data_IF_239963848824
#
_entry.id   IF_239963848824
#
_cell.length_a   1.000
_cell.length_b   1.000
_cell.length_c   1.000
_cell.angle_alpha   90.00
_cell.angle_beta   90.00
_cell.angle_gamma   90.00
#
_symmetry.space_group_name_H-M   'P 1'
#
loop_
_entity.id
_entity.type
_entity.pdbx_description
1 polymer ?
#
# COMPACT_ATOMS: atom_id res chain seq x y z
N UNK A 1 -17.01 -19.78 16.04
CA UNK A 1 -16.65 -21.63 16.22
C UNK A 1 -14.98 -20.71 14.91
N UNK A 2 -14.13 -21.56 15.11
CA UNK A 2 -13.00 -21.95 14.69
C UNK A 2 -13.22 -23.13 13.77
N UNK A 3 -13.29 -23.16 12.34
CA UNK A 3 -13.28 -24.34 11.90
C UNK A 3 -12.26 -24.94 11.86
N UNK A 4 -11.86 -26.46 12.66
CA UNK A 4 -10.55 -26.98 12.92
C UNK A 4 -10.64 -28.02 11.60
N UNK A 5 -9.79 -27.54 10.90
CA UNK A 5 -8.58 -28.80 9.81
C UNK A 5 -8.35 -29.67 10.27
N UNK A 6 -8.39 -30.96 10.24
CA UNK A 6 -7.80 -32.06 10.10
C UNK A 6 -6.78 -32.75 9.25
N UNK A 7 -5.60 -32.97 9.24
CA UNK A 7 -4.85 -33.64 8.65
C UNK A 7 -3.93 -34.32 9.26
N UNK A 8 -3.29 -35.53 8.57
CA UNK A 8 -2.76 -37.13 8.85
C UNK A 8 -1.55 -36.78 8.21
N UNK A 9 -0.15 -36.88 9.10
CA UNK A 9 1.19 -37.25 8.06
C UNK A 9 1.42 -38.58 8.65
N UNK A 10 1.90 -39.34 7.88
CA UNK A 10 2.04 -40.29 7.95
C UNK A 10 3.50 -40.72 7.50
N UNK A 11 4.83 -40.98 8.30
CA UNK A 11 5.83 -41.12 7.10
C UNK A 11 6.21 -42.22 6.46
N UNK A 12 7.19 -42.16 5.11
CA UNK A 12 6.66 -43.44 4.54
C UNK A 12 8.04 -43.85 3.89
N UNK A 13 9.11 -42.59 4.59
CA UNK A 13 10.67 -43.02 4.27
C UNK A 13 11.30 -41.48 5.17
N UNK A 14 13.01 -41.54 4.99
CA UNK A 14 13.35 -40.72 5.63
C UNK A 14 13.42 -39.01 5.36
N UNK A 15 12.48 -39.02 3.83
CA UNK A 15 12.48 -37.85 2.81
C UNK A 15 11.14 -38.07 2.31
N UNK A 16 10.28 -38.75 2.81
CA UNK A 16 8.99 -38.97 2.21
C UNK A 16 7.82 -39.36 3.41
N UNK A 17 6.74 -38.81 2.97
CA UNK A 17 5.37 -38.45 3.85
C UNK A 17 4.30 -38.95 3.02
N UNK A 18 3.00 -39.69 3.62
CA UNK A 18 1.82 -39.37 2.76
C UNK A 18 0.95 -38.90 3.72
N UNK A 19 0.33 -37.44 2.80
CA UNK A 19 -0.35 -36.58 3.88
C UNK A 19 -1.41 -36.45 3.47
N UNK A 20 -2.51 -36.86 4.33
CA UNK A 20 -3.99 -36.74 3.47
C UNK A 20 -4.43 -35.94 4.84
N UNK A 21 -6.08 -34.90 3.84
CA UNK A 21 -6.28 -33.73 4.19
C UNK A 21 -8.26 -33.88 4.46
N UNK A 22 -8.68 -33.57 5.32
CA UNK A 22 -10.18 -33.70 5.47
C UNK A 22 -10.63 -33.36 4.08
N UNK A 23 -11.60 -34.01 3.24
CA UNK A 23 -11.89 -33.15 1.99
C UNK A 23 -10.94 -33.27 0.36
N UNK A 24 -9.91 -33.93 1.09
CA UNK A 24 -8.89 -34.54 -0.32
C UNK A 24 -9.83 -36.26 -0.57
N UNK A 25 -10.11 -36.46 -1.81
CA UNK A 25 -10.11 -38.24 -2.25
C UNK A 25 -9.42 -39.10 -1.42
N UNK A 26 -8.42 -39.16 -1.60
CA UNK A 26 -6.78 -39.58 -1.94
C UNK A 26 -5.70 -38.63 -1.28
N UNK A 27 -5.17 -39.89 0.03
CA UNK A 27 -4.12 -39.16 0.29
C UNK A 27 -2.87 -38.43 -0.67
N UNK A 28 -1.63 -37.68 -0.82
CA UNK A 28 -1.25 -37.17 -1.24
C UNK A 28 0.55 -37.97 -0.57
N UNK A 29 1.36 -38.37 -1.81
CA UNK A 29 2.82 -38.70 -1.67
C UNK A 29 3.26 -37.62 -1.56
N UNK A 30 4.02 -37.04 -0.57
CA UNK A 30 4.80 -35.70 -0.76
C UNK A 30 6.25 -36.50 -0.51
N UNK A 31 7.45 -35.80 -0.89
CA UNK A 31 9.18 -35.94 -0.81
C UNK A 31 9.47 -34.70 -0.07
N UNK A 32 10.35 -34.99 0.58
CA UNK A 32 11.05 -33.75 0.97
C UNK A 32 11.95 -33.13 -0.06
N UNK A 33 11.45 -32.28 -0.32
CA UNK A 33 12.43 -31.00 -1.63
C UNK A 33 13.84 -31.21 -0.72
N UNK A 34 15.06 -31.73 -0.88
CA UNK A 34 16.10 -31.53 -0.08
C UNK A 34 15.96 -29.70 -0.53
N UNK A 35 16.15 -28.79 0.24
CA UNK A 35 16.65 -27.60 0.46
C UNK A 35 17.50 -27.77 0.54
N UNK A 36 18.56 -26.76 -1.01
CA UNK A 36 20.04 -26.89 -0.89
C UNK A 36 20.51 -26.65 -0.08
N UNK A 37 22.06 -27.15 0.70
CA UNK A 37 22.28 -26.83 1.76
C UNK A 37 22.58 -25.64 1.55
N UNK A 38 22.80 -24.50 2.52
CA UNK A 38 22.69 -22.87 2.27
C UNK A 38 23.92 -22.21 2.15
N UNK A 39 24.61 -23.18 1.79
CA UNK A 39 26.19 -23.25 1.81
C UNK A 39 26.59 -22.27 0.25
N UNK A 40 25.70 -22.36 -0.76
CA UNK A 40 25.99 -21.34 -1.94
C UNK A 40 25.45 -20.04 -1.56
N UNK A 41 26.39 -19.01 -2.24
CA UNK A 41 25.64 -17.82 -1.81
C UNK A 41 24.69 -17.30 -2.45
N UNK A 42 23.65 -17.31 -2.00
CA UNK A 42 22.08 -16.95 -2.03
C UNK A 42 22.47 -15.78 -3.60
N UNK A 43 22.19 -16.36 -4.75
CA UNK A 43 22.33 -15.04 -5.67
C UNK A 43 21.48 -14.26 -5.61
N UNK A 44 21.90 -12.78 -5.38
CA UNK A 44 21.48 -11.67 -5.50
C UNK A 44 19.90 -11.77 -5.88
N UNK A 45 19.10 -11.20 -4.49
CA UNK A 45 18.11 -11.07 -5.07
C UNK A 45 17.37 -10.04 -6.24
N UNK A 46 17.07 -10.17 -7.15
CA UNK A 46 16.93 -9.04 -8.26
C UNK A 46 14.95 -8.61 -7.97
N UNK A 47 15.07 -8.02 -7.09
CA UNK A 47 13.63 -7.58 -6.82
C UNK A 47 13.11 -6.50 -7.86
N UNK A 48 12.19 -6.48 -8.67
CA UNK A 48 11.62 -5.13 -9.76
C UNK A 48 11.71 -3.80 -8.97
N UNK A 49 12.99 -2.95 -10.06
CA UNK A 49 13.30 -1.83 -9.61
C UNK A 49 11.61 -0.81 -8.51
N UNK A 50 10.18 -1.00 -9.07
CA UNK A 50 9.38 -0.53 -8.52
C UNK A 50 9.39 -0.83 -6.84
N UNK A 51 9.99 -1.91 -6.40
CA UNK A 51 9.89 -2.37 -5.08
C UNK A 51 10.51 -2.03 -4.20
N UNK A 52 11.56 -0.72 -5.05
CA UNK A 52 12.79 -0.41 -4.04
C UNK A 52 12.12 1.69 -3.33
N UNK A 53 11.17 1.13 -2.80
CA UNK A 53 10.78 2.77 -2.47
C UNK A 53 9.76 2.32 -1.11
N UNK A 54 9.15 3.75 -0.68
CA UNK A 54 8.74 3.26 0.39
C UNK A 54 7.45 3.47 -0.26
N UNK A 55 6.59 2.89 0.53
CA UNK A 55 4.66 1.93 0.44
C UNK A 55 4.21 2.47 1.71
N UNK A 56 3.03 3.48 1.27
CA UNK A 56 1.86 4.04 2.39
C UNK A 56 1.09 3.32 2.38
N UNK A 57 0.21 3.20 3.26
CA UNK A 57 -1.48 3.27 3.60
C UNK A 57 -2.44 4.10 3.85
N UNK A 58 -3.04 3.63 2.19
CA UNK A 58 -4.04 4.68 1.87
C UNK A 58 -3.51 6.25 2.08
N UNK A 59 -4.76 7.23 2.00
CA UNK A 59 -3.86 8.83 2.00
C UNK A 59 -3.33 9.03 3.07
N UNK A 60 -3.27 8.56 4.28
CA UNK A 60 -2.64 8.80 5.68
C UNK A 60 -1.11 9.06 5.22
N UNK A 61 -0.32 8.64 3.90
CA UNK A 61 1.21 8.97 4.44
C UNK A 61 1.86 8.25 4.94
N UNK A 62 1.47 7.11 5.98
CA UNK A 62 1.76 6.50 6.76
C UNK A 62 3.03 5.49 6.08
N UNK A 63 4.35 5.44 5.98
CA UNK A 63 4.89 4.92 5.55
C UNK A 63 5.13 3.49 6.46
N UNK A 64 4.71 2.08 5.69
CA UNK A 64 4.23 1.03 6.32
C UNK A 64 5.66 -0.29 5.76
N UNK A 65 5.87 0.03 4.38
CA UNK A 65 7.15 -0.94 4.16
C UNK A 65 8.23 0.48 3.45
N UNK A 66 9.11 0.22 3.21
CA UNK A 66 10.55 0.69 2.82
C UNK A 66 11.33 -0.95 2.10
N UNK A 67 11.42 -1.06 0.97
CA UNK A 67 12.58 -1.55 0.44
C UNK A 67 13.82 -0.86 0.08
N UNK A 68 14.94 -1.37 0.30
CA UNK A 68 16.08 -0.81 -0.07
C UNK A 68 16.85 -1.50 -1.10
N UNK A 69 18.04 -1.12 -1.47
CA UNK A 69 18.47 -1.58 -2.67
C UNK A 69 19.92 -2.32 -2.25
N UNK A 70 19.84 -2.38 -1.23
CA UNK A 70 21.36 -3.03 0.05
C UNK A 70 20.43 -4.62 0.00
N UNK A 71 19.36 -4.29 0.11
CA UNK A 71 18.69 -6.21 0.65
C UNK A 71 17.79 -5.98 1.95
N UNK A 72 17.83 -4.38 2.51
CA UNK A 72 16.50 -4.39 3.62
C UNK A 72 15.19 -3.80 3.48
N UNK A 73 14.59 -4.80 4.17
CA UNK A 73 13.57 -4.16 3.79
C UNK A 73 12.81 -3.07 6.04
N UNK A 74 12.41 -2.22 5.79
CA UNK A 74 11.75 -1.48 7.29
C UNK A 74 10.15 -1.60 7.33
N UNK A 75 10.51 -2.47 7.70
CA UNK A 75 8.83 -2.55 8.43
C UNK A 75 8.34 -2.94 9.81
N UNK A 76 7.10 -2.30 10.19
CA UNK A 76 6.92 -2.10 11.94
C UNK A 76 8.24 -1.67 12.69
N UNK A 77 8.73 -0.59 12.53
CA UNK A 77 9.46 0.28 12.70
C UNK A 77 11.25 -0.89 13.34
N UNK A 78 11.22 -2.36 12.61
CA UNK A 78 12.45 -2.58 12.74
C UNK A 78 13.08 -3.29 11.25
N UNK A 79 14.44 -3.13 11.34
CA UNK A 79 15.06 -3.12 9.93
C UNK A 79 14.95 -5.30 9.45
N UNK A 80 14.67 -5.82 8.78
CA UNK A 80 14.66 -7.03 8.42
C UNK A 80 15.77 -7.39 7.39
N UNK A 81 16.92 -8.21 7.31
CA UNK A 81 17.41 -9.23 6.06
C UNK A 81 16.50 -9.31 5.11
N UNK A 82 16.57 -9.09 3.65
CA UNK A 82 15.92 -10.07 2.98
C UNK A 82 16.70 -11.09 2.28
N UNK A 83 16.87 -12.16 2.72
CA UNK A 83 17.81 -13.45 2.62
C UNK A 83 17.43 -14.40 1.21
N UNK A 84 16.37 -13.79 0.51
CA UNK A 84 15.74 -14.86 -0.46
C UNK A 84 14.48 -14.21 -0.78
N UNK A 85 14.24 -14.47 -2.28
CA UNK A 85 13.26 -13.87 -3.14
C UNK A 85 12.84 -14.95 -4.21
N UNK A 86 11.98 -15.45 -4.57
CA UNK A 86 11.36 -16.12 -5.67
C UNK A 86 10.52 -15.82 -6.30
N UNK A 87 10.09 -15.65 -7.79
CA UNK A 87 8.97 -15.27 -8.62
C UNK A 87 8.28 -16.23 -8.66
N UNK A 88 6.87 -16.67 -8.70
CA UNK A 88 6.26 -17.86 -9.05
C UNK A 88 4.99 -17.05 -9.81
N UNK A 89 4.76 -18.64 -10.49
CA UNK A 89 3.69 -18.85 -11.94
C UNK A 89 2.88 -17.91 -11.08
N UNK A 90 1.80 -17.93 -10.31
CA UNK A 90 1.11 -17.03 -10.07
C UNK A 90 0.94 -14.78 -9.76
N UNK A 91 2.32 -14.47 -10.55
CA UNK A 91 2.77 -13.24 -10.86
C UNK A 91 2.95 -12.80 -9.72
N UNK A 92 3.67 -13.70 -8.26
CA UNK A 92 4.29 -13.38 -6.73
C UNK A 92 5.21 -13.71 -6.43
N UNK A 93 5.59 -12.45 -6.11
CA UNK A 93 7.11 -12.46 -5.23
C UNK A 93 7.24 -13.05 -3.71
N UNK A 94 7.38 -14.22 -3.30
CA UNK A 94 8.18 -14.59 -2.34
C UNK A 94 9.44 -14.08 -1.66
N UNK A 95 9.45 -13.59 -0.48
CA UNK A 95 10.39 -12.94 0.18
C UNK A 95 10.64 -13.76 1.75
N UNK A 96 11.71 -14.38 1.80
CA UNK A 96 11.90 -14.27 3.19
C UNK A 96 13.02 -13.44 3.79
N UNK A 97 11.87 -12.91 5.27
CA UNK A 97 13.21 -11.72 5.62
C UNK A 97 13.36 -12.28 7.23
N UNK A 98 14.84 -12.20 7.74
CA UNK A 98 14.85 -12.06 8.89
C UNK A 98 15.30 -10.58 9.86
N UNK A 99 14.65 -10.79 11.00
CA UNK A 99 14.98 -9.53 11.78
C UNK A 99 15.80 -10.64 13.47
N UNK A 100 16.51 -10.47 13.62
CA UNK A 100 16.92 -10.69 14.81
C UNK A 100 17.28 -12.45 14.96
N UNK A 101 16.26 -12.96 15.70
CA UNK A 101 16.02 -14.35 15.86
C UNK A 101 14.65 -14.75 14.95
N UNK A 102 13.78 -13.39 14.62
CA UNK A 102 13.04 -13.35 14.26
C UNK A 102 12.94 -13.73 12.36
N UNK A 103 12.02 -14.85 11.69
CA UNK A 103 11.46 -15.08 10.50
C UNK A 103 10.07 -14.68 10.04
N UNK A 104 10.12 -14.07 8.92
CA UNK A 104 8.91 -14.38 8.10
C UNK A 104 8.54 -14.11 6.34
N UNK A 105 7.86 -14.83 6.17
CA UNK A 105 7.55 -14.90 4.33
C UNK A 105 6.54 -14.03 4.37
N UNK A 106 6.79 -12.94 3.01
CA UNK A 106 6.20 -11.81 2.75
C UNK A 106 5.74 -12.53 1.12
N UNK A 107 4.37 -12.43 0.75
CA UNK A 107 4.20 -12.08 -0.38
C UNK A 107 3.39 -10.83 -1.11
N UNK A 108 4.55 -10.41 -1.89
CA UNK A 108 4.30 -9.16 -2.83
C UNK A 108 3.42 -9.68 -4.14
N UNK A 109 2.45 -9.08 -4.87
CA UNK A 109 1.53 -9.55 -5.92
C UNK A 109 1.39 -7.17 -6.77
N UNK A 110 1.31 -7.26 -7.58
CA UNK A 110 1.18 -5.98 -7.71
C UNK A 110 -0.28 -5.73 -8.92
N UNK A 111 -1.15 -5.85 -8.38
CA UNK A 111 -2.03 -5.66 -9.22
C UNK A 111 -2.80 -4.78 -10.02
N UNK A 112 -2.02 -3.58 -9.82
CA UNK A 112 -2.07 -2.11 -10.89
C UNK A 112 -0.95 -1.96 -10.51
N UNK A 113 0.01 -0.68 -11.75
CA UNK A 113 1.23 -0.16 -11.82
C UNK A 113 1.89 0.26 -10.52
N UNK A 114 0.59 1.05 -9.65
CA UNK A 114 1.23 1.57 -8.23
C UNK A 114 0.34 1.42 -6.97
N UNK A 115 0.09 -0.29 -7.03
CA UNK A 115 -0.48 -0.66 -5.91
C UNK A 115 0.60 -2.32 -5.74
N UNK A 116 0.73 -2.44 -4.33
CA UNK A 116 1.22 -4.05 -4.21
C UNK A 116 0.71 -4.46 -2.85
N UNK A 117 0.29 -5.46 -2.75
CA UNK A 117 -0.60 -6.46 -2.31
C UNK A 117 0.66 -6.95 -1.20
N UNK A 118 0.82 -6.98 0.05
CA UNK A 118 1.89 -7.68 0.50
C UNK A 118 0.96 -8.36 1.81
N UNK A 119 0.89 -9.91 1.65
CA UNK A 119 0.47 -10.90 2.61
C UNK A 119 1.55 -11.39 3.47
N UNK A 120 1.64 -11.24 4.76
CA UNK A 120 2.33 -11.83 5.58
C UNK A 120 1.28 -12.87 5.92
N UNK A 121 1.63 -14.09 6.78
CA UNK A 121 0.88 -15.31 7.48
C UNK A 121 -0.57 -14.92 7.25
N UNK A 122 -1.59 -14.48 7.91
CA UNK A 122 -3.14 -13.87 8.03
C UNK A 122 -3.29 -12.46 8.11
N UNK A 123 -2.14 -11.64 7.30
CA UNK A 123 -2.57 -10.51 7.50
C UNK A 123 -2.29 -9.90 5.40
N UNK A 124 -3.36 -9.54 4.89
CA UNK A 124 -3.14 -8.76 3.63
C UNK A 124 -3.21 -7.47 3.53
N UNK A 125 -2.03 -6.48 3.22
CA UNK A 125 -2.12 -4.93 3.56
C UNK A 125 -2.18 -4.57 1.77
N UNK A 126 -2.95 -3.89 1.44
CA UNK A 126 -2.96 -2.84 -0.03
C UNK A 126 -2.10 -1.83 0.73
N UNK A 127 -0.54 -1.34 -0.33
CA UNK A 127 -0.25 -0.14 -0.70
C UNK A 127 0.16 0.64 -1.45
N UNK A 128 0.60 1.68 -1.64
CA UNK A 128 0.67 2.53 -2.86
C UNK A 128 2.17 3.22 -2.49
N UNK A 129 2.79 3.72 -3.40
CA UNK A 129 3.95 4.60 -3.19
C UNK A 129 3.62 5.67 -2.39
N UNK A 130 4.74 6.33 -2.13
CA UNK A 130 5.08 7.92 -1.32
C UNK A 130 4.17 8.31 -2.34
N UNK A 131 3.78 9.35 -2.17
CA UNK A 131 3.66 10.79 -3.50
C UNK A 131 4.71 11.65 -3.59
N UNK A 132 4.78 11.91 -4.96
CA UNK A 132 6.10 12.32 -5.47
C UNK A 132 5.98 14.08 -4.59
N UNK A 133 4.90 14.08 -3.98
CA UNK A 133 4.99 15.49 -2.95
C UNK A 133 4.23 15.02 -2.01
N UNK A 134 5.05 14.60 -0.89
CA UNK A 134 4.61 14.59 0.43
C UNK A 134 3.78 15.39 1.15
N UNK A 135 3.87 16.41 1.23
CA UNK A 135 2.81 17.32 1.56
C UNK A 135 1.68 17.21 1.70
N UNK A 136 1.31 16.09 0.48
CA UNK A 136 -0.57 16.33 -0.07
C UNK A 136 -1.04 15.39 0.93
N UNK A 137 -0.36 14.66 1.91
CA UNK A 137 -0.92 13.88 3.33
C UNK A 137 -1.48 15.20 3.79
N UNK A 138 -1.12 15.62 4.44
CA UNK A 138 -1.99 17.03 5.44
C UNK A 138 -3.01 17.55 5.03
N UNK A 139 -3.17 16.93 3.52
CA UNK A 139 -4.87 17.73 3.32
C UNK A 139 -6.00 16.47 2.50
N UNK A 140 -4.95 15.42 1.55
CA UNK A 140 -5.42 14.31 1.31
C UNK A 140 -7.13 14.01 1.80
N UNK A 141 -7.87 14.09 0.54
CA UNK A 141 -8.87 13.13 1.10
C UNK A 141 -10.01 13.71 0.12
N UNK A 142 -11.17 13.47 0.08
CA UNK A 142 -12.61 14.04 -0.47
C UNK A 142 -13.03 14.78 0.76
N UNK A 143 -13.02 16.31 0.48
CA UNK A 143 -13.96 18.02 1.03
C UNK A 143 -15.21 17.83 0.66
N UNK A 144 -16.32 17.52 1.81
CA UNK A 144 -17.51 17.25 1.67
C UNK A 144 -17.90 19.09 2.35
N UNK A 145 -18.87 20.10 2.07
CA UNK A 145 -19.52 21.33 2.24
C UNK A 145 -20.40 20.49 3.67
N UNK A 146 -19.92 21.00 4.76
CA UNK A 146 -20.64 20.40 6.01
C UNK A 146 -22.08 21.35 6.21
N UNK A 147 -22.63 22.56 5.19
CA UNK A 147 -23.77 22.91 5.67
C UNK A 147 -24.67 22.25 4.28
N UNK A 148 -24.35 21.38 3.22
CA UNK A 148 -24.84 20.87 2.03
C UNK A 148 -25.42 19.24 1.86
N UNK A 149 -23.59 19.19 2.86
CA UNK A 149 -23.09 17.66 2.19
C UNK A 149 -22.18 17.55 0.66
N UNK A 150 -22.78 18.83 0.28
CA UNK A 150 -22.34 18.46 -1.00
C UNK A 150 -20.74 18.22 -1.35
N UNK A 151 -20.40 17.14 -2.39
CA UNK A 151 -18.82 16.81 -2.64
C UNK A 151 -18.15 17.96 -3.72
N UNK A 152 -16.76 18.59 -2.66
CA UNK A 152 -16.38 19.83 -3.61
C UNK A 152 -15.14 19.44 -4.00
N UNK A 153 -13.99 18.89 -3.76
CA UNK A 153 -12.87 18.60 -4.24
C UNK A 153 -12.17 17.77 -3.31
N UNK A 154 -11.19 16.77 -3.73
CA UNK A 154 -10.68 15.59 -3.95
C UNK A 154 -9.02 16.10 -4.03
N UNK A 155 -8.44 15.43 -3.26
CA UNK A 155 -6.74 15.80 -3.10
C UNK A 155 -6.45 14.04 -2.74
N UNK A 156 -5.74 14.29 -4.03
CA UNK A 156 -5.13 12.15 -4.31
C UNK A 156 -3.34 12.74 -4.22
N UNK A 157 -2.66 11.52 -4.62
CA UNK A 157 -1.65 11.27 -4.17
C UNK A 157 -0.81 12.22 -5.32
N UNK A 158 -1.45 12.15 -6.54
CA UNK A 158 -1.11 12.65 -7.87
C UNK A 158 -1.55 13.94 -8.34
N UNK A 159 -2.86 14.02 -8.51
CA UNK A 159 -3.65 14.97 -8.70
C UNK A 159 -4.68 15.19 -7.81
N UNK A 160 -5.35 16.12 -7.93
CA UNK A 160 -6.78 16.26 -7.89
C UNK A 160 -8.13 16.61 -8.51
N UNK A 161 -8.91 16.38 -7.89
CA UNK A 161 -10.72 16.14 -8.64
C UNK A 161 -11.21 17.50 -7.80
N UNK A 162 -11.92 18.33 -9.13
CA UNK A 162 -12.74 19.72 -9.07
C UNK A 162 -13.33 19.80 -10.20
N UNK A 163 -15.11 19.56 -10.05
CA UNK A 163 -16.61 19.62 -11.05
C UNK A 163 -15.92 18.33 -12.10
N UNK A 164 -15.41 17.50 -11.65
CA UNK A 164 -15.33 16.09 -12.20
C UNK A 164 -14.09 16.12 -13.49
N UNK A 165 -13.18 16.83 -13.25
CA UNK A 165 -12.18 17.17 -13.72
C UNK A 165 -10.92 17.09 -12.92
N UNK A 166 -10.05 16.24 -13.32
CA UNK A 166 -8.33 16.01 -12.81
C UNK A 166 -7.77 17.18 -13.35
N UNK A 167 -6.62 17.61 -11.98
CA UNK A 167 -6.02 18.80 -11.80
C UNK A 167 -4.85 18.37 -11.50
N UNK A 168 -3.46 18.98 -11.85
CA UNK A 168 -2.42 18.54 -11.53
C UNK A 168 -2.16 19.62 -10.62
N UNK A 169 -1.23 19.10 -9.84
CA UNK A 169 -0.50 20.22 -8.67
C UNK A 169 0.61 21.11 -9.39
N UNK A 170 0.37 22.15 -9.71
CA UNK A 170 1.81 22.78 -10.03
C UNK A 170 2.30 23.33 -8.73
N UNK A 171 1.65 23.68 -7.82
CA UNK A 171 2.21 24.18 -6.58
C UNK A 171 1.89 24.36 -5.41
N UNK A 172 2.34 23.39 -3.91
CA UNK A 172 1.83 23.61 -3.09
C UNK A 172 2.62 24.47 -1.73
N UNK A 173 1.62 25.23 -0.94
CA UNK A 173 2.66 26.31 -0.22
C UNK A 173 1.76 26.17 1.44
N UNK A 174 2.27 25.54 2.44
CA UNK A 174 2.10 24.97 4.05
C UNK A 174 2.41 26.04 4.84
N UNK A 175 1.75 27.16 5.56
CA UNK A 175 2.09 27.75 6.43
C UNK A 175 1.51 27.88 7.51
N UNK A 176 1.68 26.95 8.58
CA UNK A 176 1.42 26.37 10.06
C UNK A 176 -0.27 26.05 9.49
N UNK A 177 -1.35 26.60 9.60
CA UNK A 177 -2.58 25.64 9.73
C UNK A 177 -3.17 26.72 8.35
N UNK A 178 -2.56 26.84 7.14
CA UNK A 178 -2.80 27.55 5.63
C UNK A 178 -1.98 26.79 4.79
N UNK A 179 -2.50 26.40 3.91
CA UNK A 179 -2.13 25.58 2.76
C UNK A 179 -3.24 26.09 1.38
N UNK A 180 -2.04 26.53 0.45
CA UNK A 180 -2.14 27.81 -0.97
C UNK A 180 -1.79 26.40 -1.94
N UNK A 181 -2.63 25.63 -2.49
CA UNK A 181 -2.53 24.87 -3.56
C UNK A 181 -2.72 25.58 -4.93
N UNK A 182 -1.85 25.60 -6.09
CA UNK A 182 -1.99 26.06 -7.53
C UNK A 182 -2.29 24.65 -8.04
N UNK A 183 -3.57 24.46 -8.68
CA UNK A 183 -3.74 23.27 -9.53
C UNK A 183 -3.83 23.92 -11.09
N UNK A 184 -3.41 23.06 -11.59
CA UNK A 184 -3.51 22.87 -13.41
C UNK A 184 -3.99 21.88 -14.33
N UNK A 185 -4.95 22.62 -15.10
CA UNK A 185 -5.52 21.70 -16.20
C UNK A 185 -5.51 22.54 -17.75
N UNK A 186 -4.20 22.02 -18.67
CA UNK A 186 -3.96 22.62 -19.40
C UNK A 186 -3.44 23.78 -19.35
N UNK A 187 -4.25 24.82 -20.11
CA UNK A 187 -3.63 26.14 -19.70
C UNK A 187 -4.23 26.93 -18.77
N UNK A 188 -5.27 26.24 -17.93
CA UNK A 188 -6.67 26.46 -16.96
C UNK A 188 -5.33 26.40 -15.53
N UNK A 189 -5.56 27.70 -14.40
CA UNK A 189 -5.30 27.74 -13.32
C UNK A 189 -6.41 27.78 -12.25
N UNK A 190 -6.14 26.95 -10.96
CA UNK A 190 -7.28 27.24 -9.94
C UNK A 190 -6.41 26.86 -8.73
N UNK A 191 -6.97 28.04 -7.92
CA UNK A 191 -5.70 28.66 -7.03
C UNK A 191 -7.17 27.86 -5.43
N UNK A 192 -6.64 27.27 -4.59
CA UNK A 192 -7.52 26.52 -3.52
C UNK A 192 -6.52 27.10 -2.17
N UNK A 193 -7.46 27.78 -1.51
CA UNK A 193 -6.43 28.11 -0.10
C UNK A 193 -7.37 27.08 1.06
N UNK A 194 -6.56 26.33 2.11
CA UNK A 194 -7.21 25.46 2.82
C UNK A 194 -6.72 25.79 4.58
N UNK A 195 -7.82 26.14 4.98
CA UNK A 195 -6.84 26.64 6.54
C UNK A 195 -7.76 25.41 7.72
N UNK A 196 -7.05 24.68 8.17
CA UNK A 196 -6.99 23.90 9.10
C UNK A 196 -7.91 24.28 10.22
N UNK A 197 -9.13 23.70 10.81
CA UNK A 197 -9.09 24.14 12.20
C UNK A 197 -9.06 22.87 12.97
N UNK A 198 -9.57 21.66 12.44
CA UNK A 198 -8.83 20.42 13.36
C UNK A 198 -7.94 19.55 12.61
N UNK A 199 -8.20 18.00 12.40
CA UNK A 199 -7.47 17.00 11.43
C UNK A 199 -8.90 16.57 10.22
N UNK A 200 -10.12 16.77 10.81
CA UNK A 200 -11.12 16.57 10.26
C UNK A 200 -12.00 17.67 9.52
N UNK A 201 -11.54 18.92 10.03
CA UNK A 201 -12.42 19.99 9.29
C UNK A 201 -11.36 20.97 9.12
N UNK A 202 -12.07 21.70 7.95
CA UNK A 202 -11.16 23.23 7.48
C UNK A 202 -11.96 24.05 7.09
N UNK A 203 -11.80 25.44 6.54
CA UNK A 203 -12.43 26.15 5.68
C UNK A 203 -11.72 26.32 4.68
N UNK A 204 -11.81 26.12 3.14
CA UNK A 204 -11.71 25.79 2.25
C UNK A 204 -12.39 27.11 0.88
N UNK A 205 -11.74 27.71 0.48
CA UNK A 205 -12.06 28.45 -0.75
C UNK A 205 -11.31 27.90 -2.31
N UNK A 206 -11.80 28.24 -3.50
CA UNK A 206 -11.95 27.53 -4.61
C UNK A 206 -12.14 28.98 -5.81
N UNK A 207 -10.46 29.37 -6.29
CA UNK A 207 -10.66 30.18 -7.29
C UNK A 207 -10.96 31.92 -6.29
N UNK A 208 -12.36 32.61 -6.55
CA UNK A 208 -12.59 33.38 -6.19
C UNK A 208 -13.87 33.81 -4.88
N UNK A 209 -14.26 32.30 -4.75
CA UNK A 209 -15.25 31.76 -3.80
C UNK A 209 -14.93 32.08 -2.67
N UNK A 210 -16.07 32.59 -1.81
CA UNK A 210 -15.67 33.14 -0.20
C UNK A 210 -15.56 31.48 0.05
N UNK A 211 -14.57 31.37 1.14
CA UNK A 211 -14.41 30.13 1.94
C UNK A 211 -15.31 29.73 2.96
N UNK A 212 -16.03 28.17 2.95
CA UNK A 212 -16.61 27.60 4.02
C UNK A 212 -16.24 26.49 4.40
N UNK A 213 -16.69 26.50 5.42
CA UNK A 213 -16.36 24.85 6.27
C UNK A 213 -16.49 23.62 5.70
N UNK A 214 -15.78 22.40 5.15
CA UNK A 214 -15.41 21.57 4.92
C UNK A 214 -15.23 20.30 5.61
N UNK A 215 -15.90 19.39 5.77
CA UNK A 215 -15.55 18.30 6.51
C UNK A 215 -14.62 17.03 5.60
N UNK A 216 -13.53 16.21 6.23
CA UNK A 216 -13.24 15.37 5.21
C UNK A 216 -14.18 14.22 5.71
N UNK A 217 -14.22 13.69 4.36
CA UNK A 217 -15.01 12.33 3.89
C UNK A 217 -14.43 11.02 4.78
N UNK A 218 -14.94 10.63 5.33
CA UNK A 218 -14.66 8.80 6.00
C UNK A 218 -14.19 8.04 4.70
N UNK A 219 -13.42 7.66 4.40
CA UNK A 219 -12.82 6.58 3.62
C UNK A 219 -13.63 5.86 3.05
N UNK A 220 -14.75 5.35 3.77
CA UNK A 220 -16.33 4.95 3.19
C UNK A 220 -16.64 4.97 1.98
N UNK A 221 -16.45 6.01 1.41
CA UNK A 221 -16.88 6.77 0.55
C UNK A 221 -16.26 7.31 -0.37
N UNK A 222 -14.92 7.13 -0.64
CA UNK A 222 -14.38 7.01 -2.01
C UNK A 222 -14.75 6.35 -3.00
N UNK A 223 -15.51 7.10 -3.77
CA UNK A 223 -15.46 6.56 -5.21
C UNK A 223 -14.82 5.32 -5.51
N UNK A 224 -15.09 4.29 -6.20
CA UNK A 224 -13.93 3.31 -6.94
C UNK A 224 -13.73 4.23 -8.24
N UNK A 225 -12.10 4.46 -8.38
CA UNK A 225 -11.67 5.49 -9.18
C UNK A 225 -12.37 4.42 -10.70
N UNK A 226 -12.78 5.32 -11.26
CA UNK A 226 -12.74 4.20 -13.23
C UNK A 226 -10.93 4.74 -12.83
N UNK A 227 -11.17 3.38 -13.54
CA UNK A 227 -9.51 2.87 -13.96
C UNK A 227 -9.39 2.88 -15.32
N UNK A 228 -8.79 4.14 -15.42
CA UNK A 228 -8.77 4.56 -17.13
C UNK A 228 -8.05 3.56 -18.14
#
# INVERSE_FOLDING_TARGET
KGDTTEFRITPTGNDAATIWYKGWKEPKHCIRKQVPDHTEPLTPLTLPDRVYQKWVKGLSGKVIYEFTRDGKLLYDGKTWDILSAGYFLNKEYRLLVKSGESYKLLYLSFPLPKTMNVAAELQNEKVSPIASRPEIYAFAGCWINQATGDWRIGFFEDFAVYQCQFWDYESISIQKNRTTIILKNGTEQLKVRLTRKDETSCNLSVGKEKAQTYVLCNDKYLPDYPVA
#
